data_IF_406513788358
#
_entry.id   IF_406513788358
#
_cell.length_a   1.000
_cell.length_b   1.000
_cell.length_c   1.000
_cell.angle_alpha   90.00
_cell.angle_beta   90.00
_cell.angle_gamma   90.00
#
_symmetry.space_group_name_H-M   'P 1'
#
loop_
_entity.id
_entity.type
_entity.pdbx_description
1 polymer ?
#
# COMPACT_ATOMS: atom_id res chain seq x y z
N UNK A 1 19.26 -4.80 12.23
CA UNK A 1 20.66 -4.18 12.03
C UNK A 1 21.38 -5.20 13.12
N UNK A 2 23.05 -6.25 12.35
CA UNK A 2 23.47 -6.34 13.70
C UNK A 2 24.17 -6.30 14.89
N UNK A 3 23.49 -6.90 15.70
CA UNK A 3 24.61 -6.03 17.12
C UNK A 3 25.69 -5.97 17.36
N UNK A 4 26.37 -6.69 16.29
CA UNK A 4 28.05 -6.45 15.62
C UNK A 4 28.18 -4.77 15.58
N UNK A 5 27.23 -4.26 14.56
CA UNK A 5 27.43 -3.20 13.69
C UNK A 5 26.95 -1.88 15.08
N UNK A 6 25.52 -2.28 15.69
CA UNK A 6 24.97 -1.18 16.71
C UNK A 6 26.89 -0.92 17.47
N UNK A 7 27.58 -1.83 17.81
CA UNK A 7 28.73 -1.89 18.82
C UNK A 7 29.90 -1.34 18.66
N UNK A 8 29.80 -1.08 17.19
CA UNK A 8 31.40 -0.91 16.64
C UNK A 8 31.24 0.58 16.07
N UNK A 9 29.77 1.16 16.15
CA UNK A 9 29.85 2.91 15.81
C UNK A 9 29.91 3.61 17.24
N UNK A 10 30.32 4.30 16.67
CA UNK A 10 31.37 5.19 17.81
C UNK A 10 31.00 7.08 17.42
N UNK A 11 29.68 6.86 16.72
CA UNK A 11 29.60 7.96 16.27
C UNK A 11 28.03 8.57 17.65
N UNK A 12 27.48 7.30 18.12
CA UNK A 12 26.33 7.76 18.79
C UNK A 12 25.16 7.53 18.05
N UNK A 13 25.13 8.19 16.67
CA UNK A 13 24.16 7.80 15.72
C UNK A 13 23.71 6.47 15.32
N UNK A 14 23.85 5.27 15.10
CA UNK A 14 23.49 4.30 15.10
C UNK A 14 23.31 3.38 16.35
N UNK A 15 23.73 3.57 17.96
CA UNK A 15 23.18 2.73 19.07
C UNK A 15 22.14 3.54 19.24
N UNK A 16 21.39 4.78 18.79
CA UNK A 16 20.13 4.83 19.19
C UNK A 16 18.97 4.37 18.23
N UNK A 17 19.33 3.75 16.90
CA UNK A 17 18.60 2.92 15.89
C UNK A 17 17.85 1.31 16.92
N UNK A 18 18.80 1.13 17.69
CA UNK A 18 18.37 0.15 18.43
C UNK A 18 19.55 -1.77 17.12
N UNK A 19 18.83 -2.78 17.60
CA UNK A 19 19.22 -3.98 16.97
C UNK A 19 18.32 -5.35 16.90
N UNK A 20 18.20 -5.64 15.93
CA UNK A 20 17.14 -6.75 15.88
C UNK A 20 16.70 -6.55 14.40
N UNK A 21 15.35 -7.18 13.73
CA UNK A 21 14.83 -7.50 12.60
C UNK A 21 14.32 -6.04 12.38
N UNK A 22 14.28 -5.49 11.31
CA UNK A 22 13.61 -3.73 11.05
C UNK A 22 13.63 -3.19 9.42
N UNK A 23 12.36 -3.13 9.30
CA UNK A 23 11.84 -2.40 8.40
C UNK A 23 12.77 -1.30 7.46
N UNK A 24 13.18 -1.61 6.28
CA UNK A 24 14.21 -0.85 5.27
C UNK A 24 13.52 -0.53 4.26
N UNK A 25 13.50 0.80 3.97
CA UNK A 25 12.88 1.38 2.78
C UNK A 25 14.16 2.01 1.81
N UNK A 26 13.71 2.10 0.64
CA UNK A 26 14.53 2.19 -0.32
C UNK A 26 14.80 3.60 -0.33
N UNK A 27 15.98 4.45 -0.38
CA UNK A 27 16.27 5.94 -0.35
C UNK A 27 15.77 6.51 -1.85
N UNK A 28 15.15 7.29 -2.31
CA UNK A 28 14.91 7.75 -3.19
C UNK A 28 15.32 9.56 -3.11
N UNK A 29 16.04 9.79 -4.28
CA UNK A 29 16.79 11.44 -4.37
C UNK A 29 15.70 12.26 -5.18
N UNK A 30 15.65 13.59 -5.11
CA UNK A 30 15.18 14.63 -6.28
C UNK A 30 13.51 14.59 -6.04
N UNK A 31 12.79 13.78 -5.54
CA UNK A 31 11.24 13.17 -4.98
C UNK A 31 10.70 14.48 -4.61
N UNK A 32 9.72 14.70 -5.02
CA UNK A 32 8.38 14.95 -3.92
C UNK A 32 7.43 14.64 -3.69
N UNK A 33 6.30 14.92 -2.88
CA UNK A 33 4.99 14.50 -2.80
C UNK A 33 4.63 14.98 -4.44
N UNK A 34 3.59 14.19 -4.85
CA UNK A 34 2.76 14.49 -5.87
C UNK A 34 2.02 15.53 -6.17
N UNK A 35 2.05 16.29 -6.60
CA UNK A 35 1.17 17.35 -7.03
C UNK A 35 0.36 17.42 -8.32
N UNK A 36 -1.02 18.48 -7.82
CA UNK A 36 -2.08 18.16 -8.84
C UNK A 36 -1.71 18.06 -10.60
N UNK A 37 -0.78 18.86 -10.78
CA UNK A 37 -0.10 19.39 -11.82
C UNK A 37 0.63 18.29 -12.66
N UNK A 38 1.07 17.12 -11.43
CA UNK A 38 1.73 16.34 -11.87
C UNK A 38 1.22 14.66 -12.19
N UNK A 39 -0.27 14.73 -11.46
CA UNK A 39 -1.02 13.67 -11.47
C UNK A 39 -1.40 13.09 -13.06
N UNK A 40 -1.36 14.72 -14.22
CA UNK A 40 -1.68 14.34 -15.54
C UNK A 40 -1.09 13.25 -16.40
N UNK A 41 0.69 13.91 -15.56
CA UNK A 41 2.23 13.41 -16.02
C UNK A 41 2.32 11.63 -16.06
N UNK A 42 1.23 11.02 -14.88
CA UNK A 42 1.48 9.85 -14.37
C UNK A 42 0.72 8.79 -15.60
N UNK A 43 1.19 7.61 -16.41
CA UNK A 43 1.13 7.12 -17.34
C UNK A 43 -0.36 6.25 -16.75
N UNK A 44 -1.25 6.29 -17.96
CA UNK A 44 -2.99 6.00 -17.29
C UNK A 44 -3.00 4.38 -17.06
N UNK A 45 -2.08 3.49 -17.23
CA UNK A 45 -2.33 2.29 -16.89
C UNK A 45 -1.99 2.32 -15.30
N UNK A 46 -0.94 2.91 -15.07
CA UNK A 46 0.11 3.18 -13.88
C UNK A 46 -1.21 3.66 -12.54
N UNK A 47 -1.97 4.68 -13.12
CA UNK A 47 -3.18 4.89 -12.74
C UNK A 47 -4.38 4.28 -11.90
N UNK A 48 -4.38 3.01 -13.27
CA UNK A 48 -5.36 2.08 -13.00
C UNK A 48 -4.80 0.60 -12.10
N UNK A 49 -3.59 1.10 -12.03
CA UNK A 49 -3.09 -0.45 -11.37
C UNK A 49 -2.88 0.39 -10.02
N UNK A 50 -3.01 1.04 -9.86
CA UNK A 50 -3.02 1.91 -7.89
C UNK A 50 -4.24 1.82 -7.32
N UNK A 51 -4.80 2.73 -8.67
CA UNK A 51 -6.53 2.66 -8.56
C UNK A 51 -7.09 0.99 -7.73
N UNK A 52 -6.95 0.62 -8.89
CA UNK A 52 -7.27 -0.85 -8.49
C UNK A 52 -6.63 -1.46 -7.40
N UNK A 53 -5.39 -1.85 -6.97
CA UNK A 53 -4.77 -1.79 -5.90
C UNK A 53 -4.83 -1.34 -4.30
N UNK A 54 -4.93 -0.35 -4.83
CA UNK A 54 -6.06 0.64 -3.26
C UNK A 54 -7.31 0.24 -2.63
N UNK A 55 -8.01 -0.07 -4.27
CA UNK A 55 -9.36 -0.65 -3.61
C UNK A 55 -9.11 -2.20 -2.89
N UNK A 56 -8.23 -2.89 -3.48
CA UNK A 56 -8.48 -4.23 -3.25
C UNK A 56 -8.30 -4.39 -2.35
N UNK A 57 -7.08 -3.76 -1.52
CA UNK A 57 -6.41 -3.31 -0.32
C UNK A 57 -7.25 -2.86 0.71
N UNK A 58 -8.50 -2.51 0.25
CA UNK A 58 -9.17 -1.25 0.80
C UNK A 58 -8.17 0.37 1.55
N UNK A 59 -7.30 0.84 0.91
CA UNK A 59 -6.56 1.74 1.01
C UNK A 59 -7.22 3.01 1.06
N UNK A 60 -7.60 3.29 2.19
CA UNK A 60 -8.77 4.89 1.83
C UNK A 60 -7.63 5.80 1.89
N UNK A 61 -6.43 6.19 2.67
CA UNK A 61 -5.92 7.30 2.64
C UNK A 61 -4.87 8.39 1.29
N UNK A 62 -5.02 7.34 0.26
CA UNK A 62 -4.59 7.73 -1.05
C UNK A 62 -5.40 8.76 -1.67
N UNK A 63 -5.35 10.25 -0.98
CA UNK A 63 -6.28 10.91 -1.37
C UNK A 63 -5.60 12.35 -2.22
N UNK A 64 -6.25 12.94 -3.22
CA UNK A 64 -5.89 14.24 -3.50
C UNK A 64 -7.05 14.76 -4.24
N UNK A 65 -7.50 16.09 -3.77
CA UNK A 65 -8.27 16.89 -4.03
C UNK A 65 -8.02 18.46 -4.19
N UNK A 66 -8.11 19.08 -4.80
CA UNK A 66 -8.46 21.26 -5.01
C UNK A 66 -8.38 21.49 -3.34
N UNK A 67 -8.72 20.52 -2.81
CA UNK A 67 -8.56 21.09 -0.70
C UNK A 67 -7.31 20.79 -0.36
N UNK A 68 -6.56 19.54 -1.45
CA UNK A 68 -5.71 18.99 -0.61
C UNK A 68 -5.71 17.74 -0.23
N UNK A 69 -5.16 17.05 0.31
CA UNK A 69 -5.31 15.22 0.64
C UNK A 69 -3.99 14.49 1.16
N UNK A 70 -3.88 13.24 1.49
CA UNK A 70 -2.64 12.51 1.84
C UNK A 70 -2.39 11.48 0.13
N UNK A 71 -1.39 12.46 -0.71
CA UNK A 71 -1.47 11.44 -1.66
C UNK A 71 -0.41 9.99 -1.46
N UNK A 72 0.40 9.67 -0.58
CA UNK A 72 1.40 8.90 0.03
C UNK A 72 1.96 8.69 -1.58
N UNK A 73 2.56 9.44 -2.74
CA UNK A 73 3.07 9.11 -4.03
C UNK A 73 4.16 10.36 -4.03
N UNK A 74 5.36 9.81 -4.02
CA UNK A 74 6.33 10.61 -4.49
C UNK A 74 6.45 10.44 -6.15
N UNK A 75 6.98 12.26 -6.64
CA UNK A 75 7.41 12.14 -7.85
C UNK A 75 8.63 13.27 -8.49
N UNK A 76 9.11 12.29 -9.31
CA UNK A 76 10.23 12.88 -9.83
C UNK A 76 9.69 13.33 -11.19
N UNK A 77 10.17 14.63 -11.00
CA UNK A 77 9.83 15.52 -12.42
C UNK A 77 11.56 15.66 -13.60
N UNK A 78 12.24 14.77 -12.89
CA UNK A 78 13.95 14.67 -13.39
C UNK A 78 13.40 13.24 -14.52
N UNK A 79 13.12 12.30 -13.85
CA UNK A 79 12.52 10.52 -14.39
C UNK A 79 11.24 10.53 -14.67
N UNK A 80 10.61 11.41 -14.80
CA UNK A 80 8.88 11.17 -14.78
C UNK A 80 8.43 9.71 -14.02
N UNK A 81 8.65 9.45 -12.89
CA UNK A 81 8.48 8.17 -12.14
C UNK A 81 7.96 8.60 -11.34
N UNK A 82 6.95 7.84 -10.96
CA UNK A 82 5.97 7.92 -9.51
C UNK A 82 6.59 6.95 -8.40
N UNK A 83 6.56 7.13 -7.65
CA UNK A 83 6.89 6.22 -5.96
C UNK A 83 5.61 5.71 -5.41
N UNK A 84 5.64 4.83 -4.98
CA UNK A 84 4.38 4.64 -4.27
C UNK A 84 4.76 4.07 -2.65
N UNK A 85 4.25 4.90 -1.42
CA UNK A 85 4.54 4.83 -0.31
C UNK A 85 3.33 4.55 0.41
N UNK A 86 3.83 3.89 1.71
CA UNK A 86 2.76 4.30 2.96
C UNK A 86 1.24 3.52 2.93
N UNK A 87 1.58 2.33 3.19
CA UNK A 87 -0.04 1.23 3.42
C UNK A 87 -0.37 0.94 4.73
N UNK A 88 0.40 2.00 5.70
CA UNK A 88 -0.10 1.22 6.98
C UNK A 88 -1.61 1.63 7.40
N UNK A 89 -2.41 2.12 6.70
CA UNK A 89 -4.20 2.37 6.62
C UNK A 89 -4.71 1.52 5.26
N UNK A 90 -3.82 0.52 4.67
CA UNK A 90 -4.66 -0.63 4.31
C UNK A 90 -5.66 -1.71 5.45
N UNK A 91 -6.15 -2.29 4.09
CA UNK A 91 -7.21 -3.21 5.47
C UNK A 91 -8.38 -2.15 6.07
N UNK A 92 -9.01 -0.86 5.87
CA UNK A 92 -9.60 -0.62 6.72
C UNK A 92 -10.66 -0.77 6.05
N UNK A 93 -11.82 -1.61 7.22
CA UNK A 93 -12.92 -2.34 6.53
C UNK A 93 -14.00 -1.30 6.27
N UNK A 94 -13.70 0.25 7.00
CA UNK A 94 -14.86 1.48 6.46
C UNK A 94 -14.55 1.59 5.21
N UNK A 95 -13.77 1.56 4.17
CA UNK A 95 -13.75 1.87 3.27
C UNK A 95 -14.69 1.04 1.78
N UNK A 96 -15.38 2.16 1.50
CA UNK A 96 -16.03 1.83 0.56
C UNK A 96 -15.75 2.03 -0.34
N UNK A 97 -16.32 1.52 -1.87
CA UNK A 97 -16.38 2.18 -3.18
C UNK A 97 -16.48 3.39 -3.54
N UNK A 98 -17.71 3.72 -2.74
CA UNK A 98 -18.48 5.10 -3.33
C UNK A 98 -17.26 6.17 -2.24
N UNK A 99 -16.69 6.00 -1.23
CA UNK A 99 -15.46 6.96 -0.78
C UNK A 99 -14.11 6.75 -1.30
N UNK A 100 -14.22 5.92 -1.81
CA UNK A 100 -12.77 5.91 -2.94
C UNK A 100 -13.36 6.70 -3.87
N UNK A 101 -14.17 6.03 -4.67
CA UNK A 101 -14.55 7.67 -5.64
C UNK A 101 -14.80 8.86 -6.15
N UNK A 102 -15.12 9.30 -4.41
CA UNK A 102 -15.18 10.53 -4.22
C UNK A 102 -13.95 11.02 -4.04
N UNK A 103 -12.62 10.98 -2.91
CA UNK A 103 -11.83 11.19 -2.57
C UNK A 103 -10.40 10.74 -3.50
N UNK A 104 -10.24 9.49 -3.85
CA UNK A 104 -8.93 8.92 -4.23
C UNK A 104 -8.08 9.96 -5.50
N UNK A 105 -6.89 9.62 -5.46
CA UNK A 105 -6.67 10.58 -6.68
C UNK A 105 -6.56 9.94 -7.83
N UNK A 106 -6.75 8.94 -7.92
CA UNK A 106 -7.02 8.12 -9.40
C UNK A 106 -8.50 7.66 -9.59
N UNK A 107 -9.39 8.05 -8.74
CA UNK A 107 -10.99 7.92 -9.31
C UNK A 107 -11.61 8.04 -10.19
N UNK A 108 -11.20 8.72 -11.11
CA UNK A 108 -11.24 8.47 -12.41
C UNK A 108 -10.75 7.56 -13.31
N UNK A 109 -9.70 7.09 -12.83
CA UNK A 109 -9.71 5.31 -13.26
C UNK A 109 -10.03 4.26 -12.68
N UNK A 110 -10.21 4.58 -11.28
CA UNK A 110 -11.77 3.13 -10.49
C UNK A 110 -12.64 3.25 -10.98
N UNK A 111 -13.13 4.92 -11.76
CA UNK A 111 -14.76 4.79 -12.33
C UNK A 111 -14.64 3.95 -13.28
N UNK A 112 -13.55 3.94 -14.33
CA UNK A 112 -13.65 3.51 -15.70
C UNK A 112 -13.02 2.33 -15.35
N UNK A 113 -12.80 1.34 -14.63
CA UNK A 113 -12.92 -0.02 -14.03
C UNK A 113 -14.12 -0.63 -14.02
N UNK A 114 -14.75 0.51 -12.68
CA UNK A 114 -16.08 -0.45 -12.48
C UNK A 114 -16.98 -0.35 -14.04
N UNK A 115 -16.80 0.96 -14.84
CA UNK A 115 -17.33 0.08 -16.03
C UNK A 115 -17.00 -0.40 -17.03
N UNK A 116 -16.37 -1.05 -17.01
CA UNK A 116 -15.19 -1.89 -17.85
C UNK A 116 -15.15 -3.43 -17.56
N UNK A 117 -16.24 -4.56 -17.98
CA UNK A 117 -15.50 -5.63 -17.66
C UNK A 117 -14.48 -6.29 -18.09
N UNK A 118 -13.86 -5.75 -19.27
CA UNK A 118 -12.72 -5.84 -19.72
C UNK A 118 -11.40 -5.94 -18.31
N UNK A 119 -11.89 -4.49 -18.12
CA UNK A 119 -10.31 -4.23 -17.01
C UNK A 119 -10.69 -4.78 -16.10
N UNK A 120 -12.15 -5.47 -15.13
CA UNK A 120 -12.54 -6.17 -14.45
C UNK A 120 -11.86 -7.36 -14.52
N UNK A 121 -11.79 -7.93 -15.73
CA UNK A 121 -11.67 -9.33 -15.43
C UNK A 121 -10.00 -9.48 -15.87
N UNK A 122 -9.11 -8.49 -16.26
CA UNK A 122 -7.88 -7.75 -15.99
C UNK A 122 -7.51 -8.43 -14.50
N UNK A 123 -7.69 -7.01 -13.86
CA UNK A 123 -7.38 -6.63 -12.69
C UNK A 123 -7.67 -8.26 -11.44
N UNK A 124 -8.91 -8.77 -11.64
CA UNK A 124 -9.41 -10.37 -11.21
C UNK A 124 -8.47 -11.41 -11.20
N UNK A 125 -7.71 -11.32 -12.62
CA UNK A 125 -6.85 -12.37 -12.58
C UNK A 125 -5.20 -11.85 -11.93
N UNK A 126 -4.98 -10.57 -12.22
CA UNK A 126 -3.44 -10.16 -11.40
C UNK A 126 -3.92 -10.35 -10.22
N UNK A 127 -5.31 -10.30 -9.38
CA UNK A 127 -5.64 -10.59 -7.77
C UNK A 127 -5.38 -11.90 -7.41
N UNK A 128 -6.00 -12.79 -8.49
CA UNK A 128 -5.73 -14.52 -8.09
C UNK A 128 -4.06 -14.53 -8.29
N UNK A 129 -3.49 -13.90 -9.19
CA UNK A 129 -1.76 -14.04 -9.15
C UNK A 129 -1.10 -13.70 -7.78
N UNK A 130 -1.36 -12.56 -7.74
CA UNK A 130 -1.20 -11.81 -6.25
C UNK A 130 -1.46 -12.70 -4.84
N UNK A 131 -2.96 -13.36 -5.06
CA UNK A 131 -3.39 -13.85 -3.71
C UNK A 131 -3.07 -15.62 -3.76
N UNK A 132 -2.41 -16.01 -4.93
CA UNK A 132 -1.58 -17.26 -4.41
C UNK A 132 -0.67 -17.48 -3.84
N UNK A 133 0.49 -16.44 -3.75
CA UNK A 133 1.48 -15.73 -2.97
C UNK A 133 1.19 -15.71 -1.89
N UNK A 134 0.27 -15.33 -0.99
CA UNK A 134 0.14 -14.79 0.10
C UNK A 134 0.26 -15.71 1.11
N UNK A 135 0.10 -17.01 1.14
CA UNK A 135 0.56 -18.21 2.11
C UNK A 135 2.07 -17.68 2.75
N UNK A 136 3.26 -18.18 1.47
CA UNK A 136 4.43 -18.01 1.48
C UNK A 136 4.96 -15.79 1.81
N UNK A 137 4.20 -15.51 1.67
CA UNK A 137 4.43 -14.09 2.15
C UNK A 137 4.17 -13.95 3.95
N UNK A 138 2.89 -14.55 3.95
CA UNK A 138 2.43 -14.38 5.30
C UNK A 138 3.56 -14.96 6.43
N UNK A 139 4.32 -16.46 5.67
CA UNK A 139 5.33 -17.32 6.38
C UNK A 139 6.59 -16.34 6.75
N UNK A 140 7.20 -14.86 5.60
CA UNK A 140 7.92 -14.48 5.31
C UNK A 140 8.03 -13.58 6.31
N UNK A 141 6.60 -13.48 7.30
CA UNK A 141 6.32 -12.25 8.27
C UNK A 141 7.46 -12.68 9.36
N UNK A 142 8.40 -11.86 9.25
CA UNK A 142 9.21 -12.41 10.64
C UNK A 142 8.43 -12.82 12.20
N UNK A 143 8.90 -13.33 12.78
CA UNK A 143 8.18 -14.24 14.07
C UNK A 143 8.35 -12.85 15.15
N UNK A 144 9.37 -11.98 15.64
CA UNK A 144 9.52 -11.10 16.08
C UNK A 144 8.37 -9.90 16.28
N UNK A 145 7.76 -9.41 14.34
CA UNK A 145 6.39 -9.39 14.33
C UNK A 145 5.37 -8.83 14.27
N UNK A 146 5.08 -10.50 15.02
CA UNK A 146 3.40 -10.66 15.81
C UNK A 146 3.58 -10.50 16.82
N UNK A 147 4.48 -9.68 17.84
CA UNK A 147 4.90 -9.28 19.06
C UNK A 147 4.79 -7.88 19.55
N UNK A 148 4.03 -7.25 20.53
CA UNK A 148 4.32 -5.64 20.77
C UNK A 148 5.50 -5.35 22.04
N UNK A 149 5.87 -6.36 22.06
CA UNK A 149 7.26 -6.24 23.11
C UNK A 149 8.52 -7.45 22.90
N UNK A 150 9.38 -7.07 22.90
CA UNK A 150 10.62 -7.98 22.96
C UNK A 150 10.64 -8.98 23.60
N UNK A 151 9.89 -9.66 24.67
CA UNK A 151 9.95 -10.59 25.37
C UNK A 151 9.07 -11.86 24.25
N UNK A 152 8.28 -11.43 23.49
CA UNK A 152 7.08 -11.93 22.69
C UNK A 152 6.13 -12.85 23.74
N UNK A 153 5.77 -11.84 24.34
CA UNK A 153 4.85 -11.90 25.15
C UNK A 153 3.31 -11.30 25.48
N UNK A 154 3.23 -10.39 24.42
CA UNK A 154 2.07 -9.84 23.97
C UNK A 154 1.97 -9.57 22.42
N UNK A 155 0.61 -10.34 21.88
CA UNK A 155 0.40 -10.30 20.64
C UNK A 155 0.19 -8.67 20.13
N UNK A 156 0.73 -8.76 18.73
CA UNK A 156 0.91 -7.32 18.11
C UNK A 156 -0.78 -7.10 17.62
N UNK A 157 -1.76 -8.07 17.66
CA UNK A 157 -3.25 -8.17 16.98
C UNK A 157 -3.46 -8.08 16.20
N UNK A 158 -2.63 -8.63 14.89
CA UNK A 158 -2.58 -7.95 13.22
C UNK A 158 -3.27 -9.03 12.98
N UNK A 159 -4.74 -9.01 12.77
CA UNK A 159 -5.46 -10.11 12.28
C UNK A 159 -5.31 -10.29 10.88
N UNK A 160 -4.10 -11.59 10.57
CA UNK A 160 -4.08 -11.96 9.05
C UNK A 160 -5.06 -12.68 8.37
N UNK A 161 -6.33 -13.57 9.51
CA UNK A 161 -7.08 -13.72 8.94
C UNK A 161 -8.32 -12.79 8.28
N UNK A 162 -8.37 -11.73 8.57
CA UNK A 162 -9.18 -10.70 8.00
C UNK A 162 -8.59 -9.83 6.71
N UNK A 163 -6.87 -10.07 6.89
CA UNK A 163 -6.08 -9.74 5.65
C UNK A 163 -6.42 -10.34 4.61
N UNK A 164 -6.87 -12.00 4.27
CA UNK A 164 -7.15 -13.08 3.96
C UNK A 164 -8.54 -12.69 2.93
N UNK A 165 -9.56 -12.18 4.09
CA UNK A 165 -11.13 -12.21 3.87
C UNK A 165 -11.23 -11.04 2.97
N UNK A 166 -10.39 -10.26 3.10
CA UNK A 166 -10.29 -8.88 2.54
C UNK A 166 -9.70 -8.74 1.10
N UNK A 167 -8.84 -9.41 0.96
CA UNK A 167 -8.34 -9.57 -0.41
C UNK A 167 -9.26 -11.22 -0.95
N UNK A 168 -10.07 -11.96 -0.46
CA UNK A 168 -10.97 -12.15 -1.59
C UNK A 168 -11.78 -12.17 -2.09
N UNK A 169 -12.79 -10.89 -1.26
CA UNK A 169 -13.36 -9.91 -2.08
C UNK A 169 -13.01 -10.07 -3.71
N UNK A 170 -12.10 -9.48 -4.09
CA UNK A 170 -11.93 -9.58 -5.62
C UNK A 170 -13.05 -10.80 -6.28
N UNK A 171 -13.23 -11.59 -5.71
CA UNK A 171 -13.94 -12.74 -6.56
C UNK A 171 -15.63 -12.67 -6.58
N UNK A 172 -15.71 -11.44 -5.39
CA UNK A 172 -17.40 -11.49 -5.49
C UNK A 172 -17.84 -10.59 -6.59
N UNK A 173 -19.04 -11.26 -6.98
CA UNK A 173 -20.18 -10.38 -8.25
C UNK A 173 -20.32 -8.76 -7.78
N UNK A 174 -20.17 -8.72 -6.45
CA UNK A 174 -20.52 -7.19 -5.96
C UNK A 174 -19.61 -6.30 -6.30
N UNK A 175 -18.03 -6.82 -6.12
CA UNK A 175 -16.81 -6.23 -5.64
C UNK A 175 -16.63 -4.90 -6.34
N UNK A 176 -17.15 -4.64 -7.60
CA UNK A 176 -17.41 -3.52 -8.47
C UNK A 176 -18.27 -2.26 -8.36
N UNK A 177 -19.34 -2.91 -7.53
CA UNK A 177 -20.57 -2.31 -7.79
C UNK A 177 -20.55 -1.30 -6.86
N UNK A 178 -21.17 -0.14 -7.25
CA UNK A 178 -21.24 1.09 -6.40
C UNK A 178 -22.38 0.76 -5.06
N UNK A 179 -22.28 0.58 -3.93
CA UNK A 179 -22.73 0.39 -2.77
C UNK A 179 -22.96 1.53 -2.02
#
# INVERSE_FOLDING_TARGET
MPQALCQLDRSDTLSGLGFGEMFGSQSVENVNEISIVNVVKVRPSLKCDIAAFDWWVMNGDRTLSDAGGNPNLLWSDKTEELFVIDHNLAFDETVTLNSQIESHIFSTQLSEICASKVLQHHYAQRFAEALSALPEIIRGIPERWYYADEHHTIDNGFPIDRVEMTLQRYAEPTFWKRT
#
